data_IF_933229222495
#
_entry.id   IF_933229222495
#
_cell.length_a   1.000
_cell.length_b   1.000
_cell.length_c   1.000
_cell.angle_alpha   90.00
_cell.angle_beta   90.00
_cell.angle_gamma   90.00
#
_symmetry.space_group_name_H-M   'P 1'
#
loop_
_entity.id
_entity.type
_entity.pdbx_description
1 polymer ?
#
# COMPACT_ATOMS: atom_id res chain seq x y z
N UNK A 1 12.49 -6.60 10.10
CA UNK A 1 12.85 -7.89 10.26
C UNK A 1 14.28 -8.30 10.66
N UNK A 2 14.77 -8.47 9.24
CA UNK A 2 16.48 -9.01 8.94
C UNK A 2 17.06 -8.05 9.77
N UNK A 3 17.12 -6.45 9.75
CA UNK A 3 17.89 -5.61 10.15
C UNK A 3 17.90 -5.75 12.20
N UNK A 4 17.11 -6.41 12.33
CA UNK A 4 16.97 -6.85 13.75
C UNK A 4 17.00 -8.58 13.98
N UNK A 5 17.78 -9.29 12.98
CA UNK A 5 17.86 -10.41 13.46
C UNK A 5 16.95 -11.45 13.62
N UNK A 6 15.93 -11.05 12.48
CA UNK A 6 14.86 -11.73 12.81
C UNK A 6 14.10 -12.22 11.50
N UNK A 7 14.37 -13.98 11.32
CA UNK A 7 13.77 -14.58 9.97
C UNK A 7 12.23 -14.57 10.15
N UNK A 8 11.46 -13.53 9.63
CA UNK A 8 10.07 -13.90 9.08
C UNK A 8 9.70 -14.52 8.39
N UNK A 9 8.92 -15.24 8.30
CA UNK A 9 8.08 -16.27 7.34
C UNK A 9 6.90 -15.89 7.28
N UNK A 10 6.61 -15.87 5.93
CA UNK A 10 4.94 -15.84 5.61
C UNK A 10 4.29 -16.96 4.63
N UNK A 11 3.80 -17.69 5.37
CA UNK A 11 3.68 -19.10 5.38
C UNK A 11 2.14 -18.90 4.16
N UNK A 12 1.62 -18.04 3.88
CA UNK A 12 0.49 -17.98 2.63
C UNK A 12 1.14 -17.37 1.57
N UNK A 13 2.12 -17.08 1.56
CA UNK A 13 3.28 -17.39 0.20
C UNK A 13 3.85 -18.21 -0.08
N UNK A 14 3.79 -19.44 0.53
CA UNK A 14 4.59 -20.82 0.33
C UNK A 14 4.20 -21.32 -1.15
N UNK A 15 4.98 -21.67 -1.71
CA UNK A 15 4.64 -22.37 -3.27
C UNK A 15 3.44 -23.28 -4.01
N UNK A 16 2.85 -24.23 -2.59
CA UNK A 16 2.10 -25.46 -2.09
C UNK A 16 0.76 -24.85 -1.83
N UNK A 17 0.74 -23.56 -1.04
CA UNK A 17 -0.24 -22.78 -0.47
C UNK A 17 -0.98 -22.10 -1.59
N UNK A 18 0.19 -21.49 -2.62
CA UNK A 18 -0.44 -20.54 -3.44
C UNK A 18 -1.16 -21.35 -4.76
N UNK A 19 -0.35 -22.37 -5.35
CA UNK A 19 -0.59 -23.31 -6.10
C UNK A 19 -1.95 -23.88 -5.75
N UNK A 20 -2.51 -24.35 -4.21
CA UNK A 20 -3.64 -24.99 -4.16
C UNK A 20 -4.83 -23.78 -4.10
N UNK A 21 -4.82 -22.41 -3.72
CA UNK A 21 -5.46 -21.10 -3.51
C UNK A 21 -5.43 -20.70 -5.27
N UNK A 22 -4.82 -20.91 -6.00
CA UNK A 22 -5.14 -20.47 -7.05
C UNK A 22 -6.16 -21.41 -8.30
N UNK A 23 -6.24 -22.83 -7.63
CA UNK A 23 -7.55 -23.62 -8.05
C UNK A 23 -8.45 -23.30 -7.81
N UNK A 24 -8.89 -22.49 -6.21
CA UNK A 24 -10.06 -21.97 -6.17
C UNK A 24 -11.51 -21.54 -6.83
N UNK A 25 -12.48 -22.08 -6.52
CA UNK A 25 -13.26 -21.67 -8.25
C UNK A 25 -13.59 -19.81 -7.37
N UNK A 26 -13.83 -18.95 -8.50
CA UNK A 26 -13.84 -17.87 -7.99
C UNK A 26 -15.04 -17.28 -7.16
N UNK A 27 -16.09 -18.28 -6.89
CA UNK A 27 -17.08 -17.69 -5.71
C UNK A 27 -16.59 -17.58 -4.12
N UNK A 28 -15.28 -18.73 -4.48
CA UNK A 28 -14.62 -18.40 -3.03
C UNK A 28 -13.73 -17.86 -2.78
N UNK A 29 -13.25 -16.98 -3.73
CA UNK A 29 -11.88 -15.71 -3.72
C UNK A 29 -13.19 -14.96 -4.11
N UNK A 30 -13.78 -14.35 -4.38
CA UNK A 30 -14.47 -13.31 -4.78
C UNK A 30 -16.12 -13.42 -5.08
N UNK A 31 -17.31 -13.84 -3.85
CA UNK A 31 -18.47 -14.05 -3.83
C UNK A 31 -19.47 -13.07 -4.01
N UNK A 32 -20.54 -13.44 -4.93
CA UNK A 32 -21.08 -12.22 -4.92
C UNK A 32 -21.86 -11.29 -3.82
N UNK A 33 -21.93 -12.20 -2.42
CA UNK A 33 -21.92 -11.10 -1.24
C UNK A 33 -20.79 -10.20 -1.23
N UNK A 34 -19.77 -10.28 -1.71
CA UNK A 34 -18.90 -9.20 -1.19
C UNK A 34 -17.99 -9.92 0.09
N UNK A 35 -18.06 -10.98 0.67
CA UNK A 35 -17.80 -11.67 1.83
C UNK A 35 -15.77 -12.05 1.46
N UNK A 36 -15.40 -11.29 1.95
CA UNK A 36 -13.52 -11.09 1.39
C UNK A 36 -13.20 -12.70 2.12
N UNK A 37 -12.08 -13.22 1.54
CA UNK A 37 -11.84 -14.18 2.04
C UNK A 37 -12.28 -15.76 2.52
N UNK A 38 -13.86 -15.55 1.55
CA UNK A 38 -14.46 -16.53 1.83
C UNK A 38 -14.13 -18.47 2.21
N UNK A 39 -13.20 -18.73 1.48
CA UNK A 39 -12.66 -20.22 1.27
C UNK A 39 -11.88 -20.05 2.56
N UNK A 40 -11.00 -18.98 3.17
CA UNK A 40 -9.77 -18.78 4.09
C UNK A 40 -11.16 -18.57 5.58
N UNK A 41 -11.97 -18.40 5.43
CA UNK A 41 -12.97 -18.55 6.50
C UNK A 41 -13.24 -19.41 6.76
N UNK A 42 -14.36 -20.43 5.56
CA UNK A 42 -14.31 -21.60 6.04
C UNK A 42 -13.52 -22.86 6.26
N UNK A 43 -12.55 -22.62 5.88
CA UNK A 43 -11.22 -23.37 6.42
C UNK A 43 -11.33 -22.98 7.92
N UNK A 44 -10.56 -21.24 8.63
CA UNK A 44 -10.73 -21.17 9.56
C UNK A 44 -11.43 -21.70 10.84
N UNK A 45 -13.03 -21.98 10.37
CA UNK A 45 -14.41 -22.73 10.95
C UNK A 45 -13.93 -23.78 11.54
N UNK A 46 -13.11 -24.60 10.67
CA UNK A 46 -12.40 -25.81 11.16
C UNK A 46 -11.49 -26.09 12.28
N UNK A 47 -11.16 -25.04 12.59
CA UNK A 47 -10.21 -25.07 13.33
C UNK A 47 -10.77 -24.53 15.21
N UNK A 48 -10.26 -24.02 15.89
CA UNK A 48 -10.33 -24.22 17.44
C UNK A 48 -10.57 -22.51 17.67
N UNK A 49 -10.49 -21.80 16.42
CA UNK A 49 -10.47 -20.19 16.49
C UNK A 49 -12.18 -19.88 16.90
N UNK A 50 -12.44 -18.43 17.93
CA UNK A 50 -13.52 -18.06 18.02
C UNK A 50 -14.26 -17.63 16.71
N UNK A 51 -15.32 -17.41 16.85
CA UNK A 51 -16.49 -16.89 15.63
C UNK A 51 -16.36 -15.77 15.36
N UNK A 52 -16.11 -15.32 16.49
CA UNK A 52 -15.89 -13.71 16.11
C UNK A 52 -14.33 -13.26 15.98
N UNK A 53 -13.57 -14.12 16.29
CA UNK A 53 -12.20 -13.73 15.26
C UNK A 53 -12.34 -14.30 14.02
N UNK A 54 -12.61 -15.48 13.26
CA UNK A 54 -13.06 -15.58 11.76
C UNK A 54 -14.19 -15.15 11.20
N UNK A 55 -14.62 -14.81 12.19
CA UNK A 55 -15.79 -13.57 11.06
C UNK A 55 -15.58 -11.92 11.42
N UNK A 56 -14.29 -11.70 11.96
CA UNK A 56 -14.23 -10.17 12.26
C UNK A 56 -13.81 -9.60 10.76
N UNK A 57 -14.26 -8.18 10.66
CA UNK A 57 -13.96 -7.33 8.79
C UNK A 57 -12.58 -7.14 8.82
N UNK A 58 -12.05 -6.74 7.65
CA UNK A 58 -10.84 -6.44 7.33
C UNK A 58 -10.09 -5.60 7.84
N UNK A 59 -9.49 -5.07 8.76
CA UNK A 59 -8.96 -3.78 9.08
C UNK A 59 -7.73 -3.15 8.13
N UNK A 60 -7.95 -1.96 7.65
CA UNK A 60 -6.68 -1.38 6.71
C UNK A 60 -6.05 -1.23 7.55
N UNK A 61 -4.66 -2.01 7.19
CA UNK A 61 -3.62 -1.93 8.12
C UNK A 61 -2.35 -0.94 8.01
N UNK A 62 -2.87 0.29 7.90
CA UNK A 62 -2.32 1.19 7.33
C UNK A 62 -2.43 2.44 8.65
N UNK A 63 -3.75 3.31 7.60
CA UNK A 63 -4.13 4.03 9.00
C UNK A 63 -4.67 3.74 10.02
N UNK A 64 -5.08 2.45 10.36
CA UNK A 64 -4.93 2.22 11.99
C UNK A 64 -4.35 1.81 13.00
N UNK A 65 -3.04 1.77 12.09
CA UNK A 65 -1.80 1.60 13.46
C UNK A 65 -0.88 2.85 13.34
N UNK A 66 -0.80 4.04 12.20
CA UNK A 66 -0.18 5.07 12.25
C UNK A 66 -1.01 6.25 11.88
N UNK A 67 -2.21 6.53 12.44
CA UNK A 67 -3.16 7.56 11.57
C UNK A 67 -2.34 8.95 11.78
N UNK A 68 -2.10 9.49 12.83
CA UNK A 68 -1.01 10.78 12.51
C UNK A 68 -0.25 10.97 12.33
N UNK A 69 1.20 10.34 12.49
CA UNK A 69 2.23 10.35 11.67
C UNK A 69 1.94 10.62 9.89
N UNK A 70 1.15 9.88 9.29
CA UNK A 70 0.80 10.37 7.68
C UNK A 70 0.54 11.49 7.38
N UNK A 71 -1.25 11.63 8.10
CA UNK A 71 -1.57 13.06 8.56
C UNK A 71 -0.65 13.98 8.48
N UNK A 72 0.21 14.16 9.14
CA UNK A 72 1.09 15.51 9.76
C UNK A 72 2.01 15.43 8.29
N UNK A 73 2.77 14.15 8.24
CA UNK A 73 3.64 14.20 6.55
C UNK A 73 2.55 14.98 5.14
N UNK A 74 1.67 14.39 4.91
CA UNK A 74 1.05 14.79 4.05
C UNK A 74 0.79 16.30 4.47
N UNK A 75 0.33 17.06 5.03
CA UNK A 75 0.12 18.68 5.53
C UNK A 75 1.79 19.13 5.22
N UNK A 76 2.60 18.34 5.74
CA UNK A 76 3.87 19.29 5.53
C UNK A 76 4.26 19.58 3.90
N UNK A 77 3.73 18.38 3.31
CA UNK A 77 4.12 18.04 2.18
C UNK A 77 3.26 18.23 0.98
N UNK A 78 1.84 19.21 1.43
CA UNK A 78 1.08 19.32 0.78
C UNK A 78 1.43 20.65 -0.23
N UNK A 79 2.32 21.98 0.24
CA UNK A 79 2.49 23.11 -0.97
C UNK A 79 3.25 22.22 -2.32
N UNK A 80 3.76 21.23 -2.04
CA UNK A 80 4.30 20.69 -3.10
C UNK A 80 3.22 19.70 -4.26
N UNK A 81 1.90 19.94 -3.97
CA UNK A 81 0.12 19.00 -4.35
C UNK A 81 0.67 19.79 -5.89
N UNK A 82 0.45 21.03 -5.96
CA UNK A 82 -0.31 21.51 -7.04
C UNK A 82 1.05 21.86 -8.08
N UNK A 83 2.24 21.86 -7.76
CA UNK A 83 3.18 22.23 -8.61
C UNK A 83 3.60 20.88 -9.57
N UNK A 84 3.47 19.41 -8.42
CA UNK A 84 3.27 17.97 -9.30
C UNK A 84 2.22 18.05 -10.01
N UNK A 85 1.15 18.49 -10.07
CA UNK A 85 -0.10 18.15 -10.50
C UNK A 85 -0.31 18.88 -11.42
N UNK A 86 0.39 20.34 -11.94
CA UNK A 86 0.69 20.97 -13.43
C UNK A 86 1.22 20.23 -14.02
N UNK A 87 2.92 19.76 -13.40
CA UNK A 87 3.17 19.01 -14.73
C UNK A 87 2.81 17.91 -15.34
N UNK A 88 1.77 16.88 -14.62
CA UNK A 88 1.41 15.70 -14.95
C UNK A 88 -0.65 16.07 -15.79
N UNK A 89 -0.41 17.03 -16.65
CA UNK A 89 -1.57 17.95 -17.22
C UNK A 89 -2.90 16.77 -17.39
N UNK A 90 -2.38 15.72 -18.14
CA UNK A 90 -3.74 14.65 -18.36
C UNK A 90 -4.16 14.25 -16.64
N UNK A 91 -3.84 14.14 -15.67
CA UNK A 91 -3.82 13.75 -14.25
C UNK A 91 -3.92 15.06 -13.73
N UNK A 92 -3.51 16.33 -13.82
CA UNK A 92 -3.83 17.23 -12.54
C UNK A 92 -4.87 17.00 -11.94
N UNK A 93 -5.98 17.04 -12.57
CA UNK A 93 -7.39 17.02 -12.02
C UNK A 93 -7.98 15.99 -10.81
N UNK A 94 -7.30 15.20 -11.14
CA UNK A 94 -7.09 13.60 -10.45
C UNK A 94 -6.26 13.84 -9.26
N UNK A 95 -5.00 14.24 -9.72
CA UNK A 95 -3.57 14.41 -8.11
C UNK A 95 -3.85 15.63 -7.52
N UNK A 96 -4.41 16.65 -7.78
CA UNK A 96 -5.22 17.50 -7.06
C UNK A 96 -6.10 17.11 -5.74
N UNK A 97 -6.93 16.09 -6.12
CA UNK A 97 -8.08 15.52 -5.58
C UNK A 97 -7.56 14.27 -4.77
N UNK A 98 -5.93 14.17 -4.79
CA UNK A 98 -5.31 12.71 -4.14
C UNK A 98 -3.92 13.33 -3.79
N UNK A 99 -3.65 13.90 -2.63
CA UNK A 99 -2.54 14.38 -2.35
C UNK A 99 -1.06 13.72 -1.95
N UNK A 100 -2.20 12.14 -1.48
CA UNK A 100 -0.70 11.38 -0.98
C UNK A 100 -0.22 10.75 -2.74
N UNK A 101 -1.30 10.68 -3.32
CA UNK A 101 -0.83 10.11 -5.04
C UNK A 101 -0.11 11.23 -5.67
N UNK A 102 -0.44 12.28 -5.51
CA UNK A 102 0.80 13.34 -5.91
C UNK A 102 2.16 13.45 -5.38
N UNK A 103 1.92 13.57 -4.10
CA UNK A 103 2.99 13.73 -3.40
C UNK A 103 4.32 11.82 -4.11
N UNK A 104 3.56 10.85 -3.53
CA UNK A 104 4.02 9.79 -3.86
C UNK A 104 4.76 9.45 -5.69
N UNK A 105 4.00 10.12 -6.46
CA UNK A 105 4.26 10.33 -7.69
C UNK A 105 5.65 10.91 -8.32
N UNK A 106 5.47 12.38 -7.42
CA UNK A 106 6.59 13.17 -7.64
C UNK A 106 7.78 12.50 -6.97
N UNK A 107 7.91 12.22 -5.34
CA UNK A 107 9.39 11.47 -4.71
C UNK A 107 9.84 10.31 -5.80
N UNK A 108 8.69 9.51 -6.35
CA UNK A 108 8.99 8.55 -7.40
C UNK A 108 9.63 8.99 -8.59
N UNK A 109 9.24 10.17 -9.26
CA UNK A 109 10.13 10.89 -9.97
C UNK A 109 11.68 11.04 -10.06
N UNK A 110 11.42 11.77 -8.63
CA UNK A 110 12.78 12.40 -7.95
C UNK A 110 13.77 11.11 -7.89
N UNK A 111 13.35 10.35 -7.11
CA UNK A 111 14.33 9.28 -7.14
C UNK A 111 14.33 8.20 -8.26
N UNK A 112 13.86 7.57 -9.33
CA UNK A 112 13.76 6.77 -10.19
C UNK A 112 14.12 7.09 -11.61
N UNK A 113 13.72 8.70 -12.05
CA UNK A 113 13.47 9.30 -13.23
C UNK A 113 14.26 10.32 -13.60
N UNK A 114 14.72 11.67 -12.71
CA UNK A 114 15.40 12.47 -13.18
C UNK A 114 16.76 12.42 -13.60
N UNK A 115 17.47 10.93 -13.36
CA UNK A 115 18.98 10.77 -13.52
C UNK A 115 18.75 9.09 -14.11
N UNK A 116 17.62 8.57 -13.87
CA UNK A 116 17.49 6.98 -13.98
C UNK A 116 17.56 6.15 -12.68
N UNK A 117 17.38 7.11 -11.45
CA UNK A 117 18.01 6.55 -10.16
C UNK A 117 19.60 6.03 -10.16
N UNK A 118 20.53 6.65 -10.68
CA UNK A 118 21.92 6.25 -10.59
C UNK A 118 22.00 6.53 -9.97
N UNK A 119 22.06 8.21 -9.31
CA UNK A 119 22.88 8.49 -8.00
C UNK A 119 21.73 8.75 -6.51
N UNK A 120 22.69 8.47 -5.62
CA UNK A 120 22.29 8.85 -4.65
C UNK A 120 21.26 10.09 -4.60
N UNK A 121 20.43 10.34 -4.22
CA UNK A 121 19.76 11.52 -3.85
C UNK A 121 20.00 11.77 -2.46
N UNK A 122 20.45 13.19 -2.19
CA UNK A 122 21.03 13.84 -0.75
C UNK A 122 19.67 14.53 -0.58
N UNK A 123 19.41 15.20 0.49
CA UNK A 123 18.20 15.86 1.25
C UNK A 123 17.43 15.15 2.19
N UNK A 124 16.25 15.81 2.14
CA UNK A 124 15.26 15.34 2.79
C UNK A 124 13.54 15.32 1.95
N UNK A 125 12.39 15.11 2.23
CA UNK A 125 11.43 14.87 1.08
C UNK A 125 11.03 15.63 0.08
N UNK A 126 11.32 17.24 1.23
CA UNK A 126 11.15 18.37 0.79
C UNK A 126 12.28 18.85 -0.64
N UNK A 127 13.26 18.77 -0.26
CA UNK A 127 14.34 18.64 -1.17
C UNK A 127 13.82 17.78 -2.53
N UNK A 128 13.66 16.36 -1.83
CA UNK A 128 13.57 15.51 -3.45
C UNK A 128 12.69 16.05 -4.20
N UNK A 129 11.03 16.51 -3.34
CA UNK A 129 10.05 17.19 -4.42
C UNK A 129 9.97 18.20 -4.50
N UNK A 130 11.06 19.53 -4.44
CA UNK A 130 11.10 20.59 -5.30
C UNK A 130 12.51 20.21 -6.52
N UNK A 131 12.69 19.40 -6.55
CA UNK A 131 13.33 19.12 -8.02
C UNK A 131 12.39 18.58 -9.49
N UNK A 132 11.27 18.19 -8.92
CA UNK A 132 10.16 17.75 -9.65
C UNK A 132 9.55 18.69 -10.11
N UNK A 133 9.36 19.94 -9.48
CA UNK A 133 8.31 21.11 -9.62
C UNK A 133 8.57 21.96 -10.83
#
# INVERSE_FOLDING_TARGET
>A
SMAHGLEVRVPFLGSRHRNASHKLPMDWRLPANLEEKAALRAAADLTNLPKEIVRRPKLPAGRATSPRMIDSLLDELNPFVEGIAKKNKDLERTLLKQPEIAIGLGLFEAMHILDGGRNKRVGDVSDLLQEVI
#
